data_IF_216535176090
#
_entry.id   IF_216535176090
#
_cell.length_a   1.000
_cell.length_b   1.000
_cell.length_c   1.000
_cell.angle_alpha   90.00
_cell.angle_beta   90.00
_cell.angle_gamma   90.00
#
_symmetry.space_group_name_H-M   'P 1'
#
loop_
_entity.id
_entity.type
_entity.pdbx_description
1 polymer ?
#
# COMPACT_ATOMS: atom_id res chain seq x y z
N UNK A 1 -36.38 5.78 30.48
CA UNK A 1 -36.26 6.70 30.08
C UNK A 1 -35.43 7.60 29.94
N UNK A 2 -35.19 8.18 29.03
CA UNK A 2 -34.11 9.37 28.31
C UNK A 2 -33.14 8.64 27.72
N UNK A 3 -32.89 9.34 26.83
CA UNK A 3 -32.95 10.38 25.63
C UNK A 3 -32.24 10.25 24.20
N UNK A 4 -32.73 9.72 23.23
CA UNK A 4 -32.24 9.93 21.61
C UNK A 4 -31.16 11.35 21.28
N UNK A 5 -30.07 11.39 21.33
CA UNK A 5 -29.59 12.76 20.49
C UNK A 5 -28.95 11.91 19.34
N UNK A 6 -29.39 11.74 18.47
CA UNK A 6 -28.55 11.90 16.82
C UNK A 6 -28.59 13.12 16.40
N UNK A 7 -27.24 13.64 16.57
CA UNK A 7 -27.08 14.83 15.49
C UNK A 7 -25.65 14.68 14.69
N UNK A 8 -26.65 14.63 13.31
CA UNK A 8 -26.33 14.49 12.25
C UNK A 8 -25.04 15.66 11.95
N UNK A 9 -23.66 16.50 12.16
CA UNK A 9 -23.14 17.55 11.27
C UNK A 9 -21.67 16.97 10.87
N UNK A 10 -21.87 17.52 9.65
CA UNK A 10 -20.63 18.22 8.52
C UNK A 10 -19.39 17.42 8.80
N UNK A 11 -18.88 17.06 7.81
CA UNK A 11 -17.33 17.00 7.36
C UNK A 11 -16.74 18.23 7.64
N UNK A 12 -15.49 17.99 8.46
CA UNK A 12 -14.35 18.57 8.49
C UNK A 12 -12.87 17.90 8.59
N UNK A 13 -12.24 17.17 7.59
CA UNK A 13 -11.60 16.20 7.08
C UNK A 13 -9.99 17.12 8.07
N UNK A 14 -10.19 17.57 9.64
CA UNK A 14 -9.27 17.57 10.01
C UNK A 14 -8.44 16.58 10.37
N UNK A 15 -6.84 16.18 9.73
CA UNK A 15 -6.09 15.05 9.52
C UNK A 15 -5.86 15.34 11.20
N UNK A 16 -6.82 14.58 12.09
CA UNK A 16 -6.21 14.82 13.80
C UNK A 16 -4.96 13.38 14.00
N UNK A 17 -3.92 14.04 13.78
CA UNK A 17 -2.93 13.17 14.49
C UNK A 17 -3.48 12.99 16.12
N UNK A 18 -2.90 11.42 15.87
CA UNK A 18 -3.48 10.51 17.10
C UNK A 18 -1.85 10.41 18.05
N UNK A 19 -1.67 10.76 19.02
CA UNK A 19 -0.28 10.36 19.11
C UNK A 19 -0.50 9.48 20.56
N UNK A 20 0.43 8.48 20.40
CA UNK A 20 0.30 7.15 21.88
C UNK A 20 1.91 6.68 21.96
N UNK A 21 1.49 6.22 22.97
CA UNK A 21 2.85 5.39 23.41
C UNK A 21 3.38 4.15 22.79
N UNK A 22 4.32 4.43 22.14
CA UNK A 22 4.92 2.98 20.66
C UNK A 22 5.65 2.07 21.41
N UNK A 23 6.26 2.05 22.40
CA UNK A 23 6.75 0.98 22.72
C UNK A 23 6.86 0.31 24.29
N UNK A 24 6.84 0.21 25.02
CA UNK A 24 7.11 -0.96 26.08
C UNK A 24 7.98 0.15 26.70
N UNK A 25 9.34 0.84 26.63
CA UNK A 25 9.84 1.96 26.71
C UNK A 25 9.41 3.71 26.90
N UNK A 26 8.23 3.46 26.64
CA UNK A 26 7.84 4.81 26.74
C UNK A 26 7.70 5.99 25.84
N UNK A 27 8.57 5.62 24.48
CA UNK A 27 8.49 6.76 23.70
C UNK A 27 7.03 6.87 22.64
N UNK A 28 7.20 8.06 22.25
CA UNK A 28 5.92 8.65 21.57
C UNK A 28 5.98 8.49 20.19
N UNK A 29 4.39 7.67 20.10
CA UNK A 29 4.52 7.64 18.38
C UNK A 29 3.15 8.25 17.61
N UNK A 30 3.65 8.72 16.58
CA UNK A 30 2.60 8.98 15.67
C UNK A 30 1.45 7.29 14.89
N UNK A 31 0.01 7.42 15.34
CA UNK A 31 -0.93 6.42 15.45
C UNK A 31 -1.29 7.48 13.79
N UNK A 32 -0.80 6.82 12.50
CA UNK A 32 -1.35 6.91 11.32
C UNK A 32 -2.51 6.28 11.68
N UNK A 33 -3.95 6.55 10.54
CA UNK A 33 -4.68 5.86 10.64
C UNK A 33 -5.25 4.41 10.16
N UNK A 34 -4.21 3.97 9.73
CA UNK A 34 -3.74 2.69 9.21
C UNK A 34 -2.35 2.12 9.78
N UNK A 35 -2.75 0.95 10.63
CA UNK A 35 -2.09 -0.25 11.32
C UNK A 35 -1.86 -0.04 12.30
N UNK A 36 -2.33 0.75 13.46
CA UNK A 36 -2.03 0.54 14.65
C UNK A 36 -0.69 1.05 14.76
N UNK A 37 -0.30 0.13 16.47
CA UNK A 37 1.05 0.89 16.85
C UNK A 37 2.07 -0.03 16.74
N UNK A 38 2.36 -0.70 15.70
CA UNK A 38 3.49 -1.78 14.95
C UNK A 38 4.23 -0.95 14.18
N UNK A 39 5.70 -1.53 14.49
CA UNK A 39 7.08 -1.46 13.10
C UNK A 39 6.08 -1.32 11.64
N UNK A 40 6.35 -0.44 10.88
CA UNK A 40 5.66 -0.71 9.52
C UNK A 40 4.10 0.18 9.68
N UNK A 41 3.47 0.15 10.99
CA UNK A 41 2.24 1.11 10.59
C UNK A 41 2.31 2.25 10.15
N UNK A 42 1.47 2.74 9.14
CA UNK A 42 1.49 4.32 8.78
C UNK A 42 2.81 4.49 7.77
N UNK A 43 3.09 3.41 6.83
CA UNK A 43 3.88 3.35 5.77
C UNK A 43 3.15 4.02 4.19
N UNK A 44 3.46 4.77 3.98
CA UNK A 44 2.67 5.54 3.20
C UNK A 44 2.38 3.87 1.80
N UNK A 45 1.20 4.19 1.30
CA UNK A 45 1.11 2.95 0.41
C UNK A 45 1.95 3.64 -0.70
N UNK A 46 2.66 2.73 -1.95
CA UNK A 46 3.23 2.78 -2.72
C UNK A 46 2.67 2.73 -4.04
N UNK A 47 1.20 2.92 -3.90
CA UNK A 47 0.29 2.97 -4.84
C UNK A 47 -1.22 1.84 -4.79
N UNK A 48 -1.82 2.35 -5.65
CA UNK A 48 -3.30 1.53 -5.73
C UNK A 48 -2.57 -0.27 -6.35
N UNK A 49 -3.67 -0.84 -5.80
CA UNK A 49 -3.24 -2.24 -6.21
C UNK A 49 -4.28 -2.89 -6.90
N UNK A 50 -4.44 -3.15 -7.53
CA UNK A 50 -5.41 -4.15 -8.31
C UNK A 50 -5.03 -5.49 -8.84
N UNK A 51 -6.11 -6.11 -8.33
CA UNK A 51 -5.68 -8.00 -8.77
C UNK A 51 -6.08 -8.19 -10.47
N UNK A 52 -5.40 -8.43 -11.19
CA UNK A 52 -5.68 -9.25 -12.49
C UNK A 52 -5.28 -9.93 -12.75
N UNK A 53 -6.71 -11.15 -13.99
CA UNK A 53 -6.04 -12.04 -13.93
C UNK A 53 -5.32 -12.61 -15.60
N UNK A 54 -4.45 -13.19 -15.24
CA UNK A 54 -3.41 -13.31 -16.42
C UNK A 54 -3.43 -14.47 -17.50
N UNK A 55 -3.71 -14.62 -18.84
CA UNK A 55 -3.76 -15.63 -19.91
C UNK A 55 -2.78 -15.50 -20.40
N UNK A 56 -1.56 -16.50 -19.75
CA UNK A 56 -0.15 -16.51 -21.23
C UNK A 56 0.25 -17.64 -21.66
N UNK A 57 0.93 -17.81 -22.66
CA UNK A 57 1.16 -19.14 -22.72
C UNK A 57 2.59 -19.99 -22.07
N UNK A 58 2.68 -21.36 -21.46
CA UNK A 58 3.39 -22.17 -20.52
C UNK A 58 4.62 -22.12 -20.64
N UNK A 59 5.00 -21.04 -21.79
CA UNK A 59 6.75 -20.72 -22.12
C UNK A 59 6.82 -19.54 -21.32
N UNK A 60 5.75 -18.57 -21.57
CA UNK A 60 6.31 -17.34 -21.11
C UNK A 60 6.36 -16.91 -19.31
N UNK A 61 5.23 -18.09 -18.79
CA UNK A 61 5.08 -18.03 -17.45
C UNK A 61 6.08 -18.96 -16.77
N UNK A 62 7.07 -19.68 -17.38
CA UNK A 62 8.03 -20.08 -17.33
C UNK A 62 9.53 -18.94 -17.20
N UNK A 63 9.20 -18.28 -18.24
CA UNK A 63 10.38 -16.91 -18.32
C UNK A 63 9.82 -15.98 -17.11
N UNK A 64 8.81 -16.04 -16.22
CA UNK A 64 8.27 -15.14 -15.63
C UNK A 64 8.85 -15.68 -14.37
N UNK A 65 8.80 -16.69 -13.80
CA UNK A 65 9.37 -17.93 -12.70
C UNK A 65 10.38 -17.61 -13.06
N UNK A 66 11.29 -17.89 -13.90
CA UNK A 66 12.82 -17.93 -13.37
C UNK A 66 13.52 -16.41 -13.54
N UNK A 67 12.84 -15.25 -14.03
CA UNK A 67 12.76 -14.02 -13.59
C UNK A 67 12.92 -13.67 -11.93
N UNK A 68 11.43 -14.31 -11.44
CA UNK A 68 11.30 -14.50 -10.02
C UNK A 68 12.52 -14.85 -9.10
N UNK A 69 12.92 -16.35 -9.60
CA UNK A 69 14.32 -17.11 -8.68
C UNK A 69 15.50 -15.89 -9.14
N UNK A 70 15.63 -15.56 -10.42
CA UNK A 70 17.29 -14.37 -10.84
C UNK A 70 17.36 -13.69 -9.81
N UNK A 71 16.03 -12.73 -9.67
CA UNK A 71 15.83 -11.35 -9.18
C UNK A 71 15.56 -11.58 -7.38
N UNK A 72 15.43 -12.75 -6.82
CA UNK A 72 14.88 -13.28 -5.48
C UNK A 72 13.67 -11.74 -5.42
N UNK A 73 12.76 -11.88 -6.40
CA UNK A 73 11.57 -10.92 -6.27
C UNK A 73 10.16 -12.04 -6.45
N UNK A 74 9.23 -11.53 -6.04
CA UNK A 74 7.66 -11.55 -5.92
C UNK A 74 7.25 -11.15 -7.61
N UNK A 75 6.44 -11.85 -7.67
CA UNK A 75 5.69 -12.25 -8.96
C UNK A 75 5.10 -10.69 -9.87
N UNK A 76 4.43 -10.43 -8.25
CA UNK A 76 3.80 -8.95 -8.42
C UNK A 76 4.63 -7.28 -8.40
N UNK A 77 6.61 -7.38 -8.08
CA UNK A 77 7.03 -7.07 -8.53
C UNK A 77 7.97 -7.08 -9.93
N UNK A 78 8.25 -8.50 -10.11
CA UNK A 78 8.41 -8.58 -11.35
C UNK A 78 7.63 -8.18 -12.61
N UNK A 79 6.12 -8.09 -12.63
CA UNK A 79 5.03 -7.58 -13.38
C UNK A 79 4.89 -6.19 -13.61
N UNK A 80 5.17 -5.52 -12.04
CA UNK A 80 5.76 -4.29 -11.89
C UNK A 80 6.52 -3.73 -12.68
N UNK A 81 7.57 -4.05 -12.20
CA UNK A 81 8.79 -3.53 -13.03
C UNK A 81 8.80 -3.81 -14.46
N UNK A 82 8.19 -4.63 -15.39
CA UNK A 82 7.36 -5.13 -16.68
C UNK A 82 6.78 -3.80 -17.04
N UNK A 83 5.74 -3.84 -16.56
CA UNK A 83 4.65 -2.88 -16.43
C UNK A 83 5.15 -1.39 -16.31
N UNK A 84 6.10 -1.15 -15.74
CA UNK A 84 6.78 0.42 -15.29
C UNK A 84 7.49 0.82 -16.35
N UNK A 85 8.46 -0.74 -16.87
CA UNK A 85 9.50 -0.22 -18.19
C UNK A 85 9.08 0.01 -18.80
N UNK A 86 7.65 -0.42 -19.79
CA UNK A 86 6.76 -0.07 -20.86
C UNK A 86 6.10 1.15 -20.93
N UNK A 87 5.57 2.09 -19.52
CA UNK A 87 4.68 2.88 -19.59
C UNK A 87 5.60 4.26 -18.90
N UNK A 88 6.98 4.23 -18.45
CA UNK A 88 7.35 5.25 -17.31
C UNK A 88 8.10 5.78 -19.06
N UNK A 89 8.64 5.12 -19.47
CA UNK A 89 9.59 5.87 -20.66
C UNK A 89 9.22 7.33 -21.56
N UNK A 90 7.69 6.89 -21.84
CA UNK A 90 6.98 7.99 -22.59
C UNK A 90 6.71 9.53 -22.08
N UNK A 91 7.44 9.20 -20.24
CA UNK A 91 7.23 10.50 -19.52
C UNK A 91 8.52 11.37 -19.12
N UNK A 92 9.53 11.35 -20.08
CA UNK A 92 10.28 11.84 -20.05
C UNK A 92 11.14 12.58 -21.16
N UNK A 93 10.80 12.63 -21.93
CA UNK A 93 10.58 13.60 -23.45
C UNK A 93 9.13 14.85 -23.28
N UNK A 94 8.81 15.44 -23.23
CA UNK A 94 8.04 17.15 -23.08
C UNK A 94 8.35 17.88 -22.35
#
# INVERSE_FOLDING_TARGET
MKDKVTSDSASNNEDKVKVGVATKDGQLGFLFTRGGLREGAGRKSTGVTKKVSLTLSEDVWQEIEQACADQNASRSQVFRNIIEAHFVKESKES
#
